data_IF_002161785967
#
_entry.id   IF_002161785967
#
_cell.length_a   1.000
_cell.length_b   1.000
_cell.length_c   1.000
_cell.angle_alpha   90.00
_cell.angle_beta   90.00
_cell.angle_gamma   90.00
#
_symmetry.space_group_name_H-M   'P 1'
#
loop_
_entity.id
_entity.type
_entity.pdbx_description
1 polymer ?
#
# COMPACT_ATOMS: atom_id res chain seq x y z
N UNK A 1 12.33 10.40 28.43
CA UNK A 1 11.26 9.47 27.76
C UNK A 1 10.91 10.62 26.36
N UNK A 2 10.47 10.27 24.94
CA UNK A 2 10.34 10.99 23.72
C UNK A 2 9.30 11.53 24.25
N UNK A 3 9.00 13.34 24.25
CA UNK A 3 8.27 14.35 24.07
C UNK A 3 7.09 13.77 23.21
N UNK A 4 7.65 13.30 22.22
CA UNK A 4 7.11 13.66 20.36
C UNK A 4 6.16 12.67 20.45
N UNK A 5 6.17 11.25 20.99
CA UNK A 5 5.36 9.91 20.53
C UNK A 5 3.85 10.29 20.54
N UNK A 6 3.65 11.03 19.98
CA UNK A 6 1.94 11.48 19.60
C UNK A 6 0.66 10.69 19.59
N UNK A 7 1.22 8.89 19.36
CA UNK A 7 0.19 8.17 19.50
C UNK A 7 0.41 7.30 20.59
N UNK A 8 1.21 7.72 21.71
CA UNK A 8 0.81 6.90 22.59
C UNK A 8 0.36 7.94 23.91
N UNK A 9 -0.19 8.57 23.57
CA UNK A 9 -1.19 9.68 24.00
C UNK A 9 -2.32 10.30 23.99
N UNK A 10 -3.14 10.10 25.02
CA UNK A 10 -4.80 10.01 24.55
C UNK A 10 -5.49 9.15 24.29
N UNK A 11 -6.81 8.88 23.90
CA UNK A 11 -7.73 8.01 23.66
C UNK A 11 -7.81 7.25 22.66
N UNK A 12 -7.16 5.94 22.80
CA UNK A 12 -7.02 4.60 22.20
C UNK A 12 -8.30 4.95 20.80
N UNK A 13 -9.30 5.37 21.07
CA UNK A 13 -10.80 5.38 20.57
C UNK A 13 -10.51 6.21 19.46
N UNK A 14 -10.24 7.44 20.00
CA UNK A 14 -9.85 8.89 19.06
C UNK A 14 -8.35 8.61 18.01
N UNK A 15 -7.31 7.86 18.48
CA UNK A 15 -6.55 7.66 17.06
C UNK A 15 -6.82 6.35 16.02
N UNK A 16 -7.60 5.39 17.00
CA UNK A 16 -8.20 4.01 16.01
C UNK A 16 -9.25 5.25 15.10
N UNK A 17 -10.11 6.19 15.27
CA UNK A 17 -11.25 6.48 14.45
C UNK A 17 -10.03 7.63 13.26
N UNK A 18 -9.15 8.10 14.40
CA UNK A 18 -8.45 9.42 13.35
C UNK A 18 -7.45 8.53 12.29
N UNK A 19 -7.32 7.24 12.51
CA UNK A 19 -6.35 6.74 11.19
C UNK A 19 -7.07 5.72 10.36
N UNK A 20 -8.05 5.35 10.83
CA UNK A 20 -8.58 4.58 10.18
C UNK A 20 -9.71 5.16 8.90
N UNK A 21 -10.26 6.32 9.57
CA UNK A 21 -11.34 7.10 8.87
C UNK A 21 -10.80 7.37 7.69
N UNK A 22 -9.77 7.80 7.42
CA UNK A 22 -9.03 8.74 6.13
C UNK A 22 -8.55 7.42 5.11
N UNK A 23 -8.51 5.97 5.85
CA UNK A 23 -7.96 5.06 5.50
C UNK A 23 -9.28 4.66 4.58
N UNK A 24 -10.51 4.32 5.37
CA UNK A 24 -11.80 4.08 4.59
C UNK A 24 -12.04 4.73 3.73
N UNK A 25 -11.78 5.99 3.76
CA UNK A 25 -12.33 6.64 2.24
C UNK A 25 -11.27 6.67 1.14
N UNK A 26 -10.20 6.26 1.02
CA UNK A 26 -9.27 6.00 0.48
C UNK A 26 -9.37 4.72 -0.26
N UNK A 27 -9.60 3.65 0.60
CA UNK A 27 -10.21 2.15 -0.06
C UNK A 27 -11.49 2.39 -0.89
N UNK A 28 -12.63 3.53 -0.05
CA UNK A 28 -13.77 3.16 -0.69
C UNK A 28 -13.69 4.06 -2.06
N UNK A 29 -12.72 4.90 -2.34
CA UNK A 29 -12.32 5.66 -3.52
C UNK A 29 -11.79 4.54 -4.43
N UNK A 30 -10.96 4.06 -4.12
CA UNK A 30 -10.12 2.59 -5.39
C UNK A 30 -11.14 2.11 -5.51
N UNK A 31 -12.15 1.23 -5.09
CA UNK A 31 -13.43 0.74 -4.99
C UNK A 31 -13.77 1.19 -5.84
N UNK A 32 -14.53 2.58 -5.92
CA UNK A 32 -15.65 3.50 -6.83
C UNK A 32 -14.84 3.16 -8.23
N UNK A 33 -13.44 3.45 -8.70
CA UNK A 33 -12.77 3.43 -9.33
C UNK A 33 -12.84 1.82 -10.10
N UNK A 34 -12.78 0.83 -9.05
CA UNK A 34 -12.83 -0.54 -9.89
C UNK A 34 -14.33 -0.66 -10.63
N UNK A 35 -15.08 0.05 -9.61
CA UNK A 35 -16.51 -0.20 -9.91
C UNK A 35 -16.91 0.37 -11.47
N UNK A 36 -16.28 1.76 -11.42
CA UNK A 36 -16.57 2.63 -12.99
C UNK A 36 -15.77 1.98 -14.18
N UNK A 37 -14.83 1.29 -13.87
CA UNK A 37 -14.15 0.73 -15.10
C UNK A 37 -14.67 -0.68 -15.68
N UNK A 38 -15.59 -1.16 -14.48
CA UNK A 38 -16.17 -2.55 -15.11
C UNK A 38 -17.59 -2.27 -15.81
N UNK A 39 -18.06 -1.11 -15.69
CA UNK A 39 -19.53 -0.44 -15.61
C UNK A 39 -18.97 0.39 -17.45
N UNK A 40 -17.87 0.20 -17.35
CA UNK A 40 -17.45 1.30 -18.53
C UNK A 40 -17.29 0.26 -19.94
N UNK A 41 -16.07 -0.68 -19.08
CA UNK A 41 -15.92 -2.03 -20.12
C UNK A 41 -17.09 -2.78 -20.31
N UNK A 42 -17.69 -3.02 -19.21
CA UNK A 42 -19.18 -4.04 -19.93
C UNK A 42 -20.04 -2.99 -20.54
N UNK A 43 -19.83 -1.74 -21.30
CA UNK A 43 -20.51 -0.89 -22.10
C UNK A 43 -19.73 -1.43 -23.49
N UNK A 44 -18.39 -1.76 -23.93
CA UNK A 44 -17.86 -2.33 -24.89
C UNK A 44 -18.36 -3.43 -25.14
N UNK A 45 -18.37 -4.24 -24.29
CA UNK A 45 -19.24 -5.85 -24.67
C UNK A 45 -18.89 -6.67 -23.09
N UNK A 46 -19.36 -7.74 -23.64
CA UNK A 46 -19.35 -8.76 -22.50
C UNK A 46 -18.09 -9.63 -23.02
N UNK A 47 -17.27 -9.66 -24.25
CA UNK A 47 -16.08 -10.30 -24.19
C UNK A 47 -15.14 -9.44 -23.61
N UNK A 48 -15.26 -8.08 -23.62
CA UNK A 48 -13.91 -7.48 -23.24
C UNK A 48 -14.20 -6.98 -21.57
N UNK A 49 -15.54 -7.70 -21.38
CA UNK A 49 -15.49 -7.19 -19.75
C UNK A 49 -14.90 -9.04 -19.34
N UNK A 50 -15.12 -9.92 -19.96
CA UNK A 50 -14.79 -11.48 -19.37
C UNK A 50 -13.03 -11.75 -19.57
N UNK A 51 -12.79 -10.67 -20.68
CA UNK A 51 -11.02 -10.62 -20.74
C UNK A 51 -10.33 -9.87 -19.80
N UNK A 52 -11.24 -8.89 -19.41
CA UNK A 52 -10.36 -8.16 -18.25
C UNK A 52 -10.65 -8.97 -16.56
N UNK A 53 -11.95 -9.35 -16.66
CA UNK A 53 -12.17 -10.28 -15.41
C UNK A 53 -11.14 -11.43 -15.13
N UNK A 54 -10.74 -12.38 -16.31
CA UNK A 54 -9.94 -13.77 -16.46
C UNK A 54 -8.21 -13.20 -16.45
N UNK A 55 -8.00 -11.56 -16.14
CA UNK A 55 -6.65 -11.41 -16.31
C UNK A 55 -6.73 -10.94 -14.93
N UNK A 56 -7.58 -10.36 -14.13
CA UNK A 56 -7.36 -9.83 -12.45
C UNK A 56 -6.72 -10.92 -11.76
N UNK A 57 -6.70 -12.16 -11.93
CA UNK A 57 -6.01 -12.77 -11.06
C UNK A 57 -4.55 -12.29 -11.18
N UNK A 58 -3.84 -12.57 -12.19
CA UNK A 58 -2.51 -12.38 -12.43
C UNK A 58 -2.63 -11.04 -11.82
N UNK A 59 -2.98 -10.10 -12.20
CA UNK A 59 -2.88 -8.88 -11.97
C UNK A 59 -3.18 -8.69 -10.31
N UNK A 60 -3.70 -9.55 -9.35
CA UNK A 60 -3.86 -9.15 -8.14
C UNK A 60 -2.48 -10.11 -7.55
N UNK A 61 -1.66 -10.84 -8.09
CA UNK A 61 -0.76 -11.91 -7.80
C UNK A 61 0.61 -11.05 -7.87
N UNK A 62 0.88 -10.64 -9.47
CA UNK A 62 2.01 -9.60 -8.96
C UNK A 62 1.60 -8.37 -8.00
N UNK A 63 0.88 -7.77 -7.87
CA UNK A 63 0.36 -6.40 -7.18
C UNK A 63 0.56 -6.77 -6.12
N UNK A 64 0.16 -8.20 -5.37
CA UNK A 64 0.50 -8.87 -3.62
C UNK A 64 2.53 -8.98 -3.63
N UNK A 65 2.89 -9.04 -5.14
CA UNK A 65 4.39 -9.18 -4.43
C UNK A 65 5.22 -8.03 -3.97
N UNK A 66 4.38 -6.66 -5.09
CA UNK A 66 4.82 -5.47 -4.84
C UNK A 66 4.37 -4.38 -3.33
N UNK A 67 3.38 -5.28 -2.74
CA UNK A 67 2.39 -4.73 -1.46
C UNK A 67 3.80 -5.63 -0.44
N UNK A 68 3.87 -7.02 -0.72
CA UNK A 68 5.13 -7.39 0.11
C UNK A 68 6.18 -6.68 0.49
N UNK A 69 7.13 -6.53 -0.85
CA UNK A 69 8.12 -5.96 -0.67
C UNK A 69 7.97 -4.24 0.18
N UNK A 70 7.11 -3.57 -0.31
CA UNK A 70 6.56 -2.24 0.51
C UNK A 70 6.71 -2.57 2.02
N UNK A 71 5.54 -3.57 2.56
CA UNK A 71 5.36 -4.16 3.72
C UNK A 71 6.85 -4.30 4.61
N UNK A 72 7.41 -5.14 3.42
CA UNK A 72 8.71 -5.25 4.11
C UNK A 72 9.92 -4.22 4.23
N UNK A 73 10.36 -3.10 3.76
CA UNK A 73 10.72 -2.27 3.58
C UNK A 73 10.22 -1.27 4.77
N UNK A 74 8.78 -1.06 5.21
CA UNK A 74 8.41 -0.26 6.30
C UNK A 74 8.31 -1.00 7.35
N UNK A 75 8.61 -2.31 7.80
CA UNK A 75 8.57 -2.58 8.64
C UNK A 75 10.04 -2.71 9.24
N UNK A 76 11.02 -2.77 8.24
CA UNK A 76 12.77 -2.73 8.40
C UNK A 76 12.72 -0.76 9.18
N UNK A 77 12.52 -0.30 7.95
CA UNK A 77 12.35 1.24 8.70
C UNK A 77 11.28 1.46 10.16
N UNK A 78 10.18 1.10 10.36
CA UNK A 78 9.46 1.04 11.50
C UNK A 78 10.62 0.67 12.68
N UNK A 79 11.30 -0.64 12.89
CA UNK A 79 11.85 -0.74 13.63
C UNK A 79 13.26 0.00 14.30
N UNK A 80 13.57 0.83 12.97
CA UNK A 80 14.79 1.14 13.21
C UNK A 80 14.52 3.02 13.90
N UNK A 81 13.00 3.32 13.26
CA UNK A 81 12.51 4.64 14.03
C UNK A 81 12.13 4.41 15.40
N UNK A 82 11.64 3.28 15.96
CA UNK A 82 11.48 2.26 17.37
C UNK A 82 12.49 2.64 18.19
N UNK A 83 13.72 1.92 17.57
CA UNK A 83 15.42 2.07 18.45
C UNK A 83 15.60 3.45 18.66
N UNK A 84 15.03 4.38 18.01
CA UNK A 84 15.70 5.77 17.70
C UNK A 84 16.47 6.19 17.03
N UNK A 85 17.07 5.20 16.00
CA UNK A 85 18.02 5.18 15.37
C UNK A 85 17.82 5.85 13.87
N UNK A 86 17.39 6.99 13.60
CA UNK A 86 16.88 7.90 12.93
C UNK A 86 18.09 7.73 11.42
N UNK A 87 18.89 7.61 11.66
CA UNK A 87 20.33 7.60 10.34
C UNK A 87 19.83 6.02 9.93
N UNK A 88 20.12 5.64 10.65
CA UNK A 88 19.93 4.02 10.08
C UNK A 88 18.47 3.68 9.53
N UNK A 89 17.65 4.92 9.29
CA UNK A 89 16.09 4.68 9.35
C UNK A 89 16.02 4.93 8.12
N UNK A 90 16.53 6.54 7.79
CA UNK A 90 17.04 6.92 6.83
C UNK A 90 17.60 5.66 5.68
N UNK A 91 19.17 5.51 6.11
CA UNK A 91 19.77 4.28 5.12
C UNK A 91 18.61 3.22 4.67
N UNK A 92 18.02 2.72 5.42
CA UNK A 92 17.03 1.37 5.27
C UNK A 92 15.82 2.23 4.40
N UNK A 93 15.88 3.17 4.15
CA UNK A 93 14.68 3.63 3.51
C UNK A 93 14.97 3.92 2.19
N UNK A 94 16.65 4.98 1.63
CA UNK A 94 16.90 4.74 0.58
C UNK A 94 17.05 3.79 -0.17
N UNK A 95 18.08 2.63 0.47
CA UNK A 95 17.91 1.11 0.41
C UNK A 95 16.99 0.57 -0.29
N UNK A 96 15.59 0.72 0.65
CA UNK A 96 14.44 0.16 0.42
C UNK A 96 13.94 0.72 -1.04
N UNK A 97 14.10 1.72 -1.14
CA UNK A 97 13.51 2.68 -2.40
C UNK A 97 13.96 2.56 -3.72
N UNK A 98 15.29 2.09 -3.67
CA UNK A 98 15.99 1.51 -4.79
C UNK A 98 15.70 -0.08 -5.07
N UNK A 99 15.82 -0.79 -3.89
CA UNK A 99 15.04 -2.08 -4.07
C UNK A 99 13.83 -2.78 -4.74
N UNK A 100 12.74 -1.48 -4.16
CA UNK A 100 11.56 -1.45 -4.55
C UNK A 100 11.32 -1.33 -5.57
N UNK A 101 12.26 -0.34 -6.25
CA UNK A 101 12.58 0.08 -7.94
C UNK A 101 12.94 -0.99 -8.78
N UNK A 102 14.00 -1.65 -8.38
CA UNK A 102 14.59 -2.83 -9.03
C UNK A 102 13.48 -3.85 -8.98
N UNK A 103 13.25 -4.46 -7.90
CA UNK A 103 12.15 -5.40 -7.78
C UNK A 103 11.16 -5.12 -8.99
N UNK A 104 10.70 -4.03 -8.78
CA UNK A 104 9.26 -3.36 -9.75
C UNK A 104 9.49 -3.92 -10.92
N UNK A 105 11.04 -3.03 -11.45
CA UNK A 105 11.48 -3.32 -12.66
C UNK A 105 11.51 -4.47 -13.35
N UNK A 106 11.92 -5.68 -12.52
CA UNK A 106 12.23 -6.86 -12.64
C UNK A 106 10.94 -7.74 -13.01
N UNK A 107 10.00 -7.57 -12.35
CA UNK A 107 8.54 -7.91 -12.35
C UNK A 107 7.78 -7.46 -13.59
N UNK A 108 8.11 -6.21 -14.02
CA UNK A 108 7.36 -5.26 -15.08
C UNK A 108 8.04 -5.69 -16.27
N UNK A 109 9.23 -6.15 -16.39
CA UNK A 109 9.62 -6.93 -17.94
C UNK A 109 9.14 -8.31 -18.25
#
# INVERSE_FOLDING_TARGET
MSETAKLTRGSIRGHLVSQTLPNILGVAALMSVALLNAYYIGRLGSAQLAAVAFIFPVVIAVSSLGVGVMVGINSVIARSLGAGDVEQAARRANFGAVFALATGAVLGL
#
